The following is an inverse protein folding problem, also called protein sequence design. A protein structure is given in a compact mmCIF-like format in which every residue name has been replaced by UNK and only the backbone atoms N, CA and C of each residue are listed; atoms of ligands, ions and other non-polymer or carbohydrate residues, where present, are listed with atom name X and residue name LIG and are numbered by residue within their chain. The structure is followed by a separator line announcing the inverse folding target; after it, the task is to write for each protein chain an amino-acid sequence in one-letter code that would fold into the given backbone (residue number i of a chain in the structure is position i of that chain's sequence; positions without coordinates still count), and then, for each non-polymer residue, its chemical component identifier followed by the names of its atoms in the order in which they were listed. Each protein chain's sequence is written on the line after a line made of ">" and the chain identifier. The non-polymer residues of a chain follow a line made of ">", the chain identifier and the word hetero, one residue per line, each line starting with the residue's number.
data_IF_985851159647
#
_entry.id   IF_985851159647
#
_cell.length_a   1.000
_cell.length_b   1.000
_cell.length_c   1.000
_cell.angle_alpha   90.00
_cell.angle_beta   90.00
_cell.angle_gamma   90.00
#
_symmetry.space_group_name_H-M   'P 1'
#
loop_
_entity.id
_entity.type
_entity.pdbx_description
1 polymer ?
#
# COMPACT_ATOMS: atom_id res chain seq x y z
N UNK A 1 -10.04 -72.93 54.59
CA UNK A 1 -9.88 -73.35 53.10
C UNK A 1 -10.81 -72.35 52.91
N UNK A 2 -10.25 -70.94 52.70
CA UNK A 2 -11.16 -69.71 52.08
C UNK A 2 -10.91 -69.24 50.73
N UNK A 3 -11.84 -69.51 50.29
CA UNK A 3 -11.93 -69.05 48.36
C UNK A 3 -11.64 -67.84 48.27
N UNK A 4 -10.69 -67.20 47.89
CA UNK A 4 -10.58 -65.53 47.53
C UNK A 4 -12.07 -65.17 46.40
N UNK A 5 -12.39 -63.96 46.58
CA UNK A 5 -13.33 -63.66 45.72
C UNK A 5 -12.45 -63.72 43.86
N UNK A 6 -12.87 -63.83 42.72
CA UNK A 6 -12.45 -63.55 41.56
C UNK A 6 -12.04 -62.30 41.44
N UNK A 7 -11.11 -61.64 40.55
CA UNK A 7 -10.75 -59.90 40.71
C UNK A 7 -10.95 -60.26 38.94
N UNK A 8 -12.32 -59.69 38.87
CA UNK A 8 -12.87 -59.49 37.02
C UNK A 8 -13.83 -58.62 37.29
N UNK A 9 -13.33 -57.47 36.84
CA UNK A 9 -14.14 -56.35 36.51
C UNK A 9 -13.73 -54.75 36.58
N UNK A 10 -12.11 -54.65 36.50
CA UNK A 10 -11.09 -52.87 36.84
C UNK A 10 -10.95 -52.39 35.09
N UNK A 11 -10.96 -53.33 34.48
CA UNK A 11 -10.34 -52.88 33.35
C UNK A 11 -11.11 -52.87 32.22
N UNK A 12 -12.73 -53.13 31.84
CA UNK A 12 -13.79 -52.17 30.68
C UNK A 12 -13.93 -51.19 31.46
N UNK A 13 -14.08 -50.61 32.31
CA UNK A 13 -14.46 -48.96 33.01
C UNK A 13 -13.65 -48.02 32.86
N UNK A 14 -12.25 -48.41 33.14
CA UNK A 14 -11.17 -47.04 32.26
C UNK A 14 -11.31 -47.05 30.86
N UNK A 15 -10.67 -47.62 30.42
CA UNK A 15 -10.96 -48.08 28.48
C UNK A 15 -12.04 -46.99 28.21
N UNK A 16 -12.86 -47.18 28.76
CA UNK A 16 -14.47 -45.87 27.90
C UNK A 16 -13.97 -45.04 28.79
N UNK A 17 -13.76 -44.89 29.70
CA UNK A 17 -13.60 -43.14 29.99
C UNK A 17 -12.86 -42.13 29.58
N UNK A 18 -11.40 -43.22 29.59
CA UNK A 18 -9.94 -42.57 28.30
C UNK A 18 -10.18 -42.44 27.13
N UNK A 19 -11.33 -42.99 26.26
CA UNK A 19 -11.86 -42.93 24.44
C UNK A 19 -12.73 -41.99 24.61
N UNK A 20 -13.68 -41.57 25.86
CA UNK A 20 -14.67 -40.91 25.74
C UNK A 20 -13.84 -39.16 26.22
N UNK A 21 -12.87 -39.64 27.07
CA UNK A 21 -12.34 -38.01 27.37
C UNK A 21 -11.35 -37.39 26.16
N UNK A 22 -10.59 -38.63 25.65
CA UNK A 22 -9.49 -38.11 24.14
C UNK A 22 -10.71 -37.79 22.87
N UNK A 23 -11.94 -38.26 22.71
CA UNK A 23 -12.82 -38.09 21.96
C UNK A 23 -13.09 -36.55 21.86
N UNK A 24 -13.38 -36.09 23.49
CA UNK A 24 -14.17 -35.01 23.25
C UNK A 24 -12.96 -33.82 23.71
N UNK A 25 -11.66 -34.48 23.47
CA UNK A 25 -10.18 -33.66 23.71
C UNK A 25 -9.86 -33.54 21.85
N UNK A 26 -10.51 -34.47 21.27
CA UNK A 26 -10.32 -34.26 20.30
C UNK A 26 -11.51 -33.68 19.06
N UNK A 27 -12.70 -33.40 18.95
CA UNK A 27 -13.88 -33.11 19.19
C UNK A 27 -13.66 -31.40 19.40
N UNK A 28 -13.04 -31.09 20.27
CA UNK A 28 -12.72 -29.86 20.35
C UNK A 28 -11.37 -28.70 20.17
N UNK A 29 -10.78 -29.85 19.60
CA UNK A 29 -9.70 -29.29 18.35
C UNK A 29 -10.02 -29.32 16.63
N UNK A 30 -11.40 -29.89 16.65
CA UNK A 30 -12.29 -29.31 15.44
C UNK A 30 -12.10 -27.66 15.70
N UNK A 31 -10.90 -27.72 14.61
CA UNK A 31 -10.89 -26.35 14.23
C UNK A 31 -11.73 -25.05 14.84
N UNK A 32 -11.22 -24.78 16.14
CA UNK A 32 -11.90 -22.68 16.23
C UNK A 32 -12.14 -22.39 15.01
N UNK A 33 -13.62 -22.49 14.81
CA UNK A 33 -14.40 -22.08 13.43
C UNK A 33 -14.20 -20.27 13.43
N UNK A 34 -13.49 -20.24 12.46
CA UNK A 34 -12.90 -18.66 12.33
C UNK A 34 -14.23 -17.79 12.13
N UNK A 35 -14.26 -16.86 12.77
CA UNK A 35 -15.25 -16.05 12.90
C UNK A 35 -15.77 -15.20 11.44
N UNK A 36 -16.99 -15.13 11.00
CA UNK A 36 -17.05 -14.60 9.95
C UNK A 36 -16.52 -13.73 9.62
N UNK A 37 -16.77 -12.68 10.35
CA UNK A 37 -15.73 -11.22 10.55
C UNK A 37 -14.28 -11.09 9.87
N UNK A 38 -13.83 -12.65 10.23
CA UNK A 38 -12.18 -12.57 9.83
C UNK A 38 -12.20 -13.62 8.67
N UNK A 39 -13.17 -14.03 8.20
CA UNK A 39 -13.29 -15.15 7.02
C UNK A 39 -13.34 -13.65 5.81
N UNK A 40 -14.13 -12.50 6.26
CA UNK A 40 -14.28 -11.84 5.25
C UNK A 40 -13.13 -11.04 4.90
N UNK A 41 -12.68 -10.75 6.01
CA UNK A 41 -11.31 -9.98 6.04
C UNK A 41 -10.10 -10.82 5.43
N UNK A 42 -10.04 -12.03 5.34
CA UNK A 42 -8.76 -12.96 5.10
C UNK A 42 -9.49 -13.26 3.55
N UNK A 43 -10.56 -12.99 2.78
CA UNK A 43 -11.00 -13.13 1.57
C UNK A 43 -10.60 -11.65 0.98
N UNK A 44 -10.58 -10.55 1.58
CA UNK A 44 -10.59 -9.44 1.27
C UNK A 44 -8.79 -9.42 1.14
N UNK A 45 -8.01 -10.03 2.17
CA UNK A 45 -6.53 -10.24 1.74
C UNK A 45 -5.88 -10.84 0.74
N UNK A 46 -6.95 -12.00 0.54
CA UNK A 46 -6.42 -13.24 -0.62
C UNK A 46 -6.60 -12.01 -2.13
N UNK A 47 -7.48 -11.31 -2.42
CA UNK A 47 -7.82 -10.50 -3.78
C UNK A 47 -7.29 -9.51 -3.13
N UNK A 48 -6.79 -8.99 -2.79
CA UNK A 48 -5.49 -7.78 -2.41
C UNK A 48 -4.35 -8.20 -2.97
N UNK A 49 -3.82 -9.41 -2.35
CA UNK A 49 -2.62 -9.83 -2.78
C UNK A 49 -2.70 -10.50 -4.25
N UNK A 50 -3.59 -11.16 -4.73
CA UNK A 50 -3.57 -11.47 -6.03
C UNK A 50 -3.47 -10.27 -7.23
N UNK A 51 -4.29 -9.19 -6.46
CA UNK A 51 -4.41 -7.83 -7.37
C UNK A 51 -3.53 -6.98 -7.68
N UNK A 52 -2.86 -6.95 -6.36
CA UNK A 52 -1.58 -6.42 -6.26
C UNK A 52 -0.16 -6.71 -6.36
N UNK A 53 -0.28 -8.07 -6.61
CA UNK A 53 0.91 -8.54 -6.69
C UNK A 53 1.26 -8.90 -8.48
N UNK A 54 0.02 -9.20 -8.98
CA UNK A 54 -0.43 -9.02 -10.68
C UNK A 54 -0.40 -7.91 -11.09
N UNK A 55 -0.74 -6.85 -10.48
CA UNK A 55 -1.09 -5.70 -11.26
C UNK A 55 0.44 -4.66 -11.04
N UNK A 56 0.89 -4.66 -9.79
CA UNK A 56 2.32 -4.16 -9.61
C UNK A 56 3.63 -4.48 -10.24
N UNK A 57 3.75 -6.44 -10.31
CA UNK A 57 4.37 -6.84 -11.38
C UNK A 57 4.38 -6.50 -12.31
N UNK A 58 2.84 -6.43 -13.31
CA UNK A 58 2.76 -5.71 -14.32
C UNK A 58 3.67 -4.39 -14.81
N UNK A 59 2.90 -3.73 -13.81
CA UNK A 59 3.70 -2.05 -13.82
C UNK A 59 5.13 -2.25 -14.14
N UNK A 60 6.11 -2.94 -13.12
CA UNK A 60 6.99 -3.14 -13.00
C UNK A 60 7.81 -3.62 -14.29
N UNK A 61 7.29 -4.78 -14.62
CA UNK A 61 7.61 -5.13 -15.80
C UNK A 61 7.90 -4.19 -17.41
N UNK A 62 6.48 -3.41 -17.23
CA UNK A 62 6.59 -2.32 -18.19
C UNK A 62 7.04 -1.26 -18.32
N UNK A 63 7.41 -1.13 -17.12
CA UNK A 63 8.23 0.26 -16.98
C UNK A 63 9.62 -0.10 -17.20
N UNK A 64 10.20 -1.41 -16.88
CA UNK A 64 11.23 -2.09 -17.46
C UNK A 64 11.50 -2.63 -18.27
N UNK A 65 10.53 -2.69 -19.53
CA UNK A 65 11.11 -3.54 -20.78
C UNK A 65 10.83 -2.00 -21.42
N UNK A 66 9.88 -1.46 -21.72
CA UNK A 66 9.39 -0.12 -22.00
C UNK A 66 10.36 1.54 -21.62
N UNK A 67 10.19 1.39 -20.51
CA UNK A 67 10.15 3.15 -19.69
C UNK A 67 10.99 3.06 -19.05
N UNK A 68 12.56 2.07 -19.33
CA UNK A 68 13.16 2.46 -18.39
C UNK A 68 14.30 4.06 -18.51
N UNK A 69 14.34 4.19 -19.67
CA UNK A 69 15.00 5.75 -19.57
C UNK A 69 14.30 6.89 -19.17
N UNK A 70 12.87 6.72 -19.17
CA UNK A 70 11.99 7.76 -18.98
C UNK A 70 12.09 8.37 -17.47
N UNK A 71 11.34 9.63 -17.20
CA UNK A 71 11.39 10.32 -15.86
C UNK A 71 10.27 9.68 -15.44
N UNK A 72 9.00 9.32 -15.73
CA UNK A 72 7.72 8.90 -15.57
C UNK A 72 8.18 7.22 -15.33
N UNK A 73 8.89 6.32 -16.44
CA UNK A 73 8.95 5.22 -15.87
C UNK A 73 10.06 4.66 -14.55
N UNK A 74 10.78 6.09 -14.23
CA UNK A 74 11.19 5.69 -12.50
C UNK A 74 10.34 5.83 -11.55
N UNK A 75 9.42 6.47 -11.92
CA UNK A 75 8.82 7.28 -11.01
C UNK A 75 7.39 6.07 -10.58
N UNK A 76 7.09 5.71 -11.67
CA UNK A 76 6.30 4.44 -11.59
C UNK A 76 6.67 3.40 -10.95
N UNK A 77 7.99 3.01 -11.36
CA UNK A 77 8.92 1.38 -10.90
C UNK A 77 9.19 1.71 -9.58
N UNK A 78 9.29 2.42 -8.90
CA UNK A 78 9.30 3.30 -7.81
C UNK A 78 7.84 2.88 -6.68
N UNK A 79 7.05 3.60 -7.06
CA UNK A 79 5.56 3.55 -6.98
C UNK A 79 4.84 1.84 -6.63
N UNK A 80 5.22 1.05 -7.65
CA UNK A 80 4.41 0.36 -8.09
C UNK A 80 5.83 -1.06 -7.08
N UNK A 81 6.79 -0.97 -6.72
CA UNK A 81 7.55 -1.35 -6.23
C UNK A 81 7.13 -1.37 -4.67
N UNK A 82 7.28 -0.26 -4.03
CA UNK A 82 6.54 -0.31 -2.45
C UNK A 82 5.09 -1.06 -2.60
N UNK A 83 4.30 -0.73 -3.34
CA UNK A 83 2.84 -1.30 -3.73
C UNK A 83 3.22 -2.98 -3.32
N UNK A 84 3.87 -3.56 -4.17
CA UNK A 84 4.41 -4.87 -4.16
C UNK A 84 4.95 -5.68 -3.18
N UNK A 85 5.72 -4.73 -2.22
CA UNK A 85 6.41 -5.18 -1.22
C UNK A 85 5.00 -5.29 -0.22
N UNK A 86 4.56 -4.29 -0.08
CA UNK A 86 3.02 -4.14 0.63
C UNK A 86 2.29 -5.68 0.69
N UNK A 87 1.84 -5.51 -0.60
CA UNK A 87 0.66 -7.21 -0.96
C UNK A 87 1.47 -8.07 -0.52
N UNK A 88 3.48 -8.27 -1.17
CA UNK A 88 3.76 -9.58 -0.62
C UNK A 88 3.51 -10.13 0.92
N UNK A 89 3.46 -8.92 1.48
CA UNK A 89 3.09 -8.98 3.13
C UNK A 89 2.21 -9.30 3.47
N UNK A 90 0.89 -9.48 3.24
CA UNK A 90 -0.07 -9.86 3.63
C UNK A 90 -0.46 -11.03 3.79
N UNK A 91 -0.06 -11.89 3.70
CA UNK A 91 -0.52 -14.21 3.86
C UNK A 91 0.41 -13.81 4.83
N UNK A 92 1.58 -13.66 5.47
CA UNK A 92 2.22 -13.78 6.67
C UNK A 92 1.32 -12.59 7.58
N UNK A 93 0.92 -11.62 7.66
CA UNK A 93 -0.23 -10.82 8.26
C UNK A 93 -1.16 -11.39 8.42
N UNK A 94 -1.59 -11.78 7.48
CA UNK A 94 -3.19 -12.93 7.63
C UNK A 94 -3.39 -13.73 8.84
N UNK A 95 -1.97 -13.94 9.58
CA UNK A 95 -1.98 -15.38 9.55
C UNK A 95 -2.56 -15.78 11.03
N UNK A 96 -2.48 -13.89 11.88
CA UNK A 96 -3.10 -14.18 13.40
C UNK A 96 -4.71 -14.07 13.06
N UNK A 97 -5.27 -14.15 12.16
CA UNK A 97 -6.57 -14.20 11.66
C UNK A 97 -7.06 -15.81 11.66
N UNK A 98 -6.28 -16.61 10.86
CA UNK A 98 -6.41 -18.16 11.23
C UNK A 98 -5.91 -19.26 12.61
N UNK A 99 -5.25 -18.19 13.60
CA UNK A 99 -4.77 -18.82 14.54
C UNK A 99 -4.79 -18.27 15.85
N UNK A 100 -6.45 -17.40 15.66
CA UNK A 100 -6.83 -17.32 16.79
C UNK A 100 -5.57 -15.66 17.54
N UNK A 101 -5.26 -15.53 16.80
CA UNK A 101 -4.05 -14.06 17.26
C UNK A 101 -2.82 -14.96 17.87
N UNK A 102 -2.86 -15.74 17.44
CA UNK A 102 -1.22 -16.73 17.51
C UNK A 102 -0.45 -16.30 16.46
N UNK A 103 0.65 -15.90 16.66
CA UNK A 103 1.56 -15.05 15.82
C UNK A 103 3.00 -16.54 15.76
N UNK A 104 3.43 -17.01 14.57
CA UNK A 104 3.65 -18.21 14.76
C UNK A 104 5.30 -17.96 13.83
N UNK A 105 5.43 -16.39 13.46
CA UNK A 105 6.72 -16.59 12.93
C UNK A 105 7.63 -15.86 13.71
N UNK A 106 7.74 -16.02 14.54
CA UNK A 106 8.87 -15.78 15.91
C UNK A 106 9.03 -14.07 15.47
N UNK A 107 10.02 -13.94 16.16
CA UNK A 107 9.92 -12.23 16.73
C UNK A 107 11.23 -11.62 15.38
N UNK A 108 11.95 -12.30 14.63
CA UNK A 108 12.33 -11.66 13.34
C UNK A 108 10.99 -11.28 12.41
N UNK A 109 9.95 -12.09 12.24
CA UNK A 109 9.17 -11.67 11.09
C UNK A 109 8.07 -10.39 11.77
N UNK A 110 8.27 -10.67 13.31
CA UNK A 110 7.64 -9.93 13.85
C UNK A 110 7.83 -8.52 13.58
N UNK A 111 8.77 -7.98 13.86
CA UNK A 111 9.63 -6.47 13.19
C UNK A 111 9.70 -6.16 11.77
N UNK A 112 9.99 -7.62 10.67
CA UNK A 112 10.22 -7.41 9.56
C UNK A 112 8.75 -6.84 8.56
N UNK A 113 7.77 -7.59 8.72
CA UNK A 113 7.14 -7.56 7.89
C UNK A 113 5.73 -6.29 8.16
N UNK A 114 5.81 -5.92 9.34
CA UNK A 114 4.42 -5.19 9.62
C UNK A 114 5.32 -3.88 9.31
N UNK A 115 6.94 -3.47 9.64
CA UNK A 115 7.68 -2.67 9.06
C UNK A 115 7.66 -2.12 7.97
N UNK A 116 7.65 -3.40 7.04
CA UNK A 116 7.54 -3.36 5.45
C UNK A 116 6.40 -2.71 5.48
N UNK A 117 5.56 -2.94 5.38
CA UNK A 117 3.85 -2.33 5.65
C UNK A 117 3.75 -0.59 5.68
N UNK A 118 4.63 -0.73 6.74
CA UNK A 118 5.11 0.96 7.43
C UNK A 118 5.83 1.98 6.65
N UNK A 119 7.12 0.98 5.91
CA UNK A 119 7.89 1.72 4.85
C UNK A 119 7.77 1.62 4.17
N UNK A 120 6.69 0.94 3.12
CA UNK A 120 6.11 0.94 1.35
C UNK A 120 5.13 2.01 2.00
N UNK A 121 4.09 2.15 2.41
CA UNK A 121 3.30 3.51 2.79
C UNK A 121 3.67 4.79 2.71
N UNK A 122 4.92 5.14 3.55
CA UNK A 122 5.69 5.94 3.67
C UNK A 122 6.63 6.46 2.15
N UNK A 123 7.07 5.15 1.82
CA UNK A 123 7.70 5.59 0.61
C UNK A 123 6.24 6.03 -0.92
N UNK A 124 5.66 4.83 -0.81
CA UNK A 124 4.19 5.55 -1.59
C UNK A 124 3.78 6.85 -1.69
N UNK A 125 3.82 7.40 -0.43
CA UNK A 125 3.51 8.64 0.01
C UNK A 125 4.29 9.62 -0.52
N UNK A 126 5.61 9.81 -0.10
CA UNK A 126 6.55 10.22 -0.61
C UNK A 126 7.24 10.69 -1.95
N UNK A 127 6.94 9.03 -2.90
CA UNK A 127 7.03 9.36 -3.93
C UNK A 127 5.49 9.86 -4.76
N UNK A 128 4.50 9.68 -4.08
CA UNK A 128 2.91 10.53 -5.05
C UNK A 128 3.34 12.16 -4.55
N UNK A 129 3.95 12.16 -3.50
CA UNK A 129 4.57 14.37 -3.32
C UNK A 129 5.36 14.51 -4.43
N UNK A 130 6.23 13.89 -4.70
CA UNK A 130 7.65 14.02 -5.67
C UNK A 130 6.89 14.11 -7.13
N UNK A 131 6.18 12.68 -7.34
CA UNK A 131 5.26 13.42 -8.48
C UNK A 131 4.75 13.95 -8.54
N UNK A 132 3.97 14.30 -7.33
CA UNK A 132 2.94 15.89 -7.54
C UNK A 132 3.91 17.10 -7.82
N UNK A 133 5.07 17.07 -7.52
CA UNK A 133 6.08 18.52 -7.52
C UNK A 133 6.35 18.25 -9.01
N UNK A 134 6.56 17.33 -9.45
CA UNK A 134 7.16 16.85 -10.93
C UNK A 134 5.80 17.64 -11.77
N UNK A 135 4.93 17.08 -11.56
CA UNK A 135 3.99 17.58 -12.43
C UNK A 135 3.64 18.86 -12.54
N UNK A 136 3.72 19.64 -10.76
CA UNK A 136 3.47 20.90 -11.05
C UNK A 136 4.68 21.78 -11.86
N UNK A 137 5.57 21.70 -11.62
CA UNK A 137 6.49 21.47 -11.89
C UNK A 137 6.86 21.64 -14.08
N UNK A 138 6.43 20.90 -14.31
CA UNK A 138 6.04 20.63 -15.85
C UNK A 138 5.31 21.62 -16.36
N UNK A 139 4.17 22.10 -15.31
CA UNK A 139 3.39 23.25 -15.99
C UNK A 139 3.71 24.66 -15.73
N UNK A 140 4.49 24.72 -14.76
CA UNK A 140 4.62 26.27 -14.17
C UNK A 140 6.26 27.02 -14.19
N UNK A 141 7.06 25.76 -14.35
CA UNK A 141 8.35 26.09 -14.79
C UNK A 141 8.99 25.12 -16.16
N UNK A 142 8.10 25.07 -17.22
CA UNK A 142 8.33 24.49 -18.64
C UNK A 142 9.97 24.55 -18.92
N UNK A 143 10.45 25.43 -18.77
CA UNK A 143 12.02 25.71 -19.14
C UNK A 143 13.28 24.73 -18.64
N UNK A 144 12.87 25.50 -17.02
CA UNK A 144 14.00 24.44 -16.31
C UNK A 144 13.56 23.18 -16.40
N UNK A 145 12.23 22.51 -16.36
CA UNK A 145 12.05 20.86 -16.62
C UNK A 145 13.29 20.50 -17.53
N UNK A 146 12.53 21.31 -19.05
CA UNK A 146 13.23 20.64 -20.41
C UNK A 146 14.84 20.75 -20.18
N UNK A 147 15.45 21.23 -19.17
CA UNK A 147 16.56 21.45 -19.37
C UNK A 147 17.92 20.33 -17.99
N UNK A 148 16.55 19.93 -17.07
CA UNK A 148 17.06 19.71 -15.60
C UNK A 148 16.35 18.45 -15.22
N UNK A 149 15.01 18.46 -15.97
CA UNK A 149 14.03 17.16 -15.29
C UNK A 149 14.56 15.53 -16.31
N UNK A 150 16.03 15.34 -15.86
CA UNK A 150 16.35 13.83 -16.06
C UNK A 150 15.90 12.73 -15.46
N UNK A 151 16.01 11.37 -16.28
CA UNK A 151 15.92 10.57 -15.33
C UNK A 151 16.54 10.12 -13.61
N UNK A 152 17.69 10.85 -14.17
CA UNK A 152 18.99 10.54 -12.77
C UNK A 152 18.71 11.42 -11.56
N UNK A 153 17.96 12.59 -11.89
CA UNK A 153 17.25 13.66 -10.74
C UNK A 153 16.13 12.66 -10.25
N UNK A 154 15.30 11.66 -11.18
CA UNK A 154 14.08 11.34 -10.64
C UNK A 154 14.24 10.44 -9.64
N UNK A 155 15.28 9.23 -9.77
CA UNK A 155 16.20 8.31 -9.28
C UNK A 155 16.73 8.68 -7.95
N UNK A 156 17.78 10.19 -7.94
CA UNK A 156 18.34 10.85 -6.75
C UNK A 156 17.20 11.30 -5.85
N UNK A 157 15.72 11.81 -6.22
CA UNK A 157 14.36 11.80 -5.50
C UNK A 157 13.63 10.55 -5.13
N UNK A 158 13.51 9.51 -5.88
CA UNK A 158 13.32 8.49 -5.37
C UNK A 158 14.31 7.54 -4.07
N UNK A 159 15.39 7.72 -4.71
CA UNK A 159 16.49 6.92 -3.53
C UNK A 159 16.21 7.77 -1.62
N UNK A 160 15.98 9.38 -2.40
CA UNK A 160 16.00 10.37 -1.05
C UNK A 160 14.58 9.93 -0.20
N UNK A 161 13.35 10.01 -1.00
CA UNK A 161 12.00 9.21 -0.51
C UNK A 161 12.34 7.96 0.35
N UNK A 162 13.01 7.16 -0.09
CA UNK A 162 13.16 5.51 0.14
C UNK A 162 13.74 5.98 1.82
N UNK A 163 15.25 6.49 1.74
CA UNK A 163 15.97 6.85 2.68
C UNK A 163 14.95 7.49 4.19
N UNK A 164 14.35 8.66 3.54
CA UNK A 164 13.17 9.57 4.64
C UNK A 164 11.96 8.42 5.05
N UNK A 165 12.01 7.44 4.36
CA UNK A 165 10.69 6.21 4.79
C UNK A 165 11.50 5.09 5.40
N UNK A 166 12.46 4.92 5.34
CA UNK A 166 13.31 4.13 6.28
C UNK A 166 13.49 4.49 7.85
N UNK A 167 14.15 5.66 7.87
CA UNK A 167 14.17 6.73 8.91
C UNK A 167 13.25 6.66 9.37
N UNK A 168 11.80 7.28 9.27
CA UNK A 168 10.36 7.19 9.54
C UNK A 168 9.82 5.85 10.29
N UNK A 169 10.06 4.87 9.51
CA UNK A 169 9.87 3.33 10.05
C UNK A 169 10.37 2.73 10.91
N UNK A 170 11.61 3.31 11.61
CA UNK A 170 12.54 2.82 12.42
C UNK A 170 11.74 2.75 13.82
N UNK A 171 10.90 3.35 14.40
CA UNK A 171 10.02 3.33 15.46
C UNK A 171 9.04 2.00 15.59
N UNK A 172 8.91 1.79 14.43
CA UNK A 172 7.75 0.10 13.90
C UNK A 172 8.80 -0.83 14.13
N UNK A 173 10.28 -0.87 13.86
CA UNK A 173 11.03 -1.61 13.67
C UNK A 173 11.55 -2.05 15.05
N UNK A 174 11.84 -0.87 15.79
CA UNK A 174 12.59 -0.97 17.22
C UNK A 174 11.54 -1.77 18.39
N UNK A 175 10.20 -0.94 17.88
CA UNK A 175 9.51 -1.12 19.24
C UNK A 175 8.96 -2.76 19.10
N UNK A 176 8.31 -3.16 18.00
CA UNK A 176 7.79 -4.42 17.69
C UNK A 176 8.44 -5.92 18.30
N UNK A 177 7.85 -6.72 19.01
CA UNK A 177 8.20 -7.35 19.87
C UNK A 177 6.78 -8.69 19.52
N UNK A 178 7.48 -10.09 20.13
CA UNK A 178 6.41 -10.79 20.50
C UNK A 178 6.14 -11.14 22.32
N UNK A 179 5.25 -10.90 22.26
CA UNK A 179 4.51 -11.16 23.81
C UNK A 179 3.63 -12.60 23.96
N UNK A 180 4.63 -13.05 25.20
CA UNK A 180 3.48 -14.38 25.49
C UNK A 180 3.04 -13.90 26.51
N UNK A 181 1.63 -14.85 26.07
CA UNK A 181 0.31 -14.56 27.21
C UNK A 181 0.29 -15.78 28.37
N UNK A 182 0.73 -15.17 29.62
CA UNK A 182 1.02 -15.95 30.61
C UNK A 182 -0.38 -16.85 30.90
N UNK A 183 -1.08 -16.39 30.56
CA UNK A 183 -2.50 -17.57 30.75
C UNK A 183 -2.68 -18.83 28.98
N UNK A 184 -2.83 -18.12 28.50
CA UNK A 184 -3.13 -18.80 27.33
C UNK A 184 -2.03 -19.30 26.10
N UNK A 185 -0.61 -19.28 27.04
CA UNK A 185 1.21 -19.84 26.27
C UNK A 185 0.80 -18.98 24.54
N UNK A 186 -0.40 -18.38 23.97
CA UNK A 186 -0.34 -17.60 23.00
C UNK A 186 0.66 -16.40 22.74
N UNK A 187 1.88 -16.41 21.70
CA UNK A 187 2.48 -15.41 21.31
C UNK A 187 1.72 -14.79 20.56
N UNK A 188 1.85 -13.58 21.05
CA UNK A 188 1.21 -12.26 20.15
C UNK A 188 2.38 -10.34 19.35
N UNK A 189 2.41 -10.58 18.03
CA UNK A 189 3.13 -9.43 17.80
C UNK A 189 2.45 -8.06 18.05
N UNK A 190 3.36 -7.39 19.04
CA UNK A 190 2.89 -5.92 18.69
C UNK A 190 4.14 -4.83 19.18
N UNK A 191 3.14 -3.75 19.24
CA UNK A 191 4.13 -2.23 18.93
C UNK A 191 4.31 -2.30 20.83
N UNK A 192 5.05 -2.43 21.51
CA UNK A 192 5.48 -2.28 22.82
C UNK A 192 6.68 -1.36 23.12
N UNK A 193 5.98 0.02 23.69
CA UNK A 193 7.28 1.07 24.18
C UNK A 193 7.71 0.78 25.06
N UNK A 194 7.57 -0.38 26.04
CA UNK A 194 7.99 -0.96 27.13
C UNK A 194 9.31 -0.68 27.76
N UNK A 195 10.71 -0.85 26.83
CA UNK A 195 11.71 -0.32 26.31
C UNK A 195 11.85 0.59 27.02
N UNK A 196 11.43 2.24 26.53
CA UNK A 196 11.32 3.52 27.54
C UNK A 196 10.93 4.27 28.43
N UNK A 197 10.61 3.01 29.13
CA UNK A 197 10.07 4.04 30.45
C UNK A 197 11.12 4.45 31.23
N UNK A 198 10.49 5.85 31.97
CA UNK A 198 9.30 6.29 32.24
C UNK A 198 8.17 6.77 31.40
N UNK A 199 9.10 6.93 29.80
CA UNK A 199 8.29 7.80 29.02
C UNK A 199 7.17 6.89 27.96
N UNK A 200 7.12 5.96 28.16
CA UNK A 200 6.35 5.11 27.23
C UNK A 200 5.39 5.52 26.61
N UNK A 201 4.35 6.50 26.79
CA UNK A 201 2.95 7.15 26.82
C UNK A 201 3.68 8.19 25.61
N UNK A 202 4.70 9.06 26.25
CA UNK A 202 4.83 10.00 25.31
C UNK A 202 5.58 9.75 24.01
N UNK A 203 6.45 8.64 24.18
CA UNK A 203 7.02 7.72 23.12
C UNK A 203 6.37 7.52 22.03
N UNK A 204 4.95 6.56 22.46
CA UNK A 204 4.00 5.96 21.82
C UNK A 204 2.87 7.31 21.08
N UNK A 205 2.33 7.81 21.87
CA UNK A 205 1.82 9.20 21.29
C UNK A 205 2.72 10.02 20.10
N UNK A 206 4.14 10.47 20.68
CA UNK A 206 5.10 11.27 19.67
C UNK A 206 5.27 10.33 17.87
N UNK A 207 5.05 9.19 18.39
CA UNK A 207 5.65 8.00 17.29
C UNK A 207 4.13 7.90 16.71
N UNK A 208 3.14 8.07 16.77
CA UNK A 208 1.93 8.13 16.39
C UNK A 208 1.85 9.73 15.73
N UNK A 209 1.63 10.68 16.49
CA UNK A 209 1.98 12.21 15.86
C UNK A 209 2.57 12.46 14.58
N UNK A 210 4.11 12.17 14.85
CA UNK A 210 5.05 12.04 13.60
C UNK A 210 4.43 11.24 12.40
N UNK A 211 4.10 9.94 12.57
CA UNK A 211 3.54 8.97 11.20
C UNK A 211 2.26 10.05 10.44
N UNK A 212 1.10 10.65 11.55
CA UNK A 212 0.57 11.37 11.02
C UNK A 212 0.74 12.21 10.10
N UNK A 213 1.54 13.07 10.76
CA UNK A 213 2.21 14.59 9.86
C UNK A 213 3.06 14.15 8.90
N UNK A 214 4.09 13.31 8.63
CA UNK A 214 5.05 12.82 7.26
C UNK A 214 4.09 11.87 6.39
N UNK A 215 3.03 10.88 7.37
CA UNK A 215 2.44 10.06 6.16
C UNK A 215 1.66 10.50 5.75
N UNK A 216 0.81 11.27 6.31
CA UNK A 216 -0.60 12.02 5.96
C UNK A 216 -0.66 13.44 5.58
N UNK A 217 -0.25 14.04 6.81
CA UNK A 217 -0.66 15.81 6.73
C UNK A 217 0.03 16.63 6.02
N UNK A 218 1.65 16.93 6.11
CA UNK A 218 2.28 17.18 5.57
C UNK A 218 2.44 16.52 3.89
N UNK A 219 2.05 15.67 3.30
CA UNK A 219 2.18 15.34 2.20
C UNK A 219 0.77 15.89 1.72
N UNK A 220 -0.44 15.74 1.92
CA UNK A 220 -2.05 16.10 1.67
C UNK A 220 -1.75 17.44 1.29
N UNK A 221 -0.93 18.46 2.27
CA UNK A 221 -0.83 20.23 2.29
C UNK A 221 0.14 20.27 0.72
N UNK A 222 1.16 19.53 0.83
CA UNK A 222 1.50 19.71 -0.69
C UNK A 222 1.28 19.58 -1.85
N UNK A 223 1.03 17.98 -1.69
CA UNK A 223 0.05 17.89 -3.21
C UNK A 223 -1.39 18.95 -2.89
N UNK A 224 -2.01 19.07 -2.17
CA UNK A 224 -3.04 20.07 -2.56
C UNK A 224 -2.50 21.55 -3.08
N UNK A 225 -1.54 21.73 -2.53
CA UNK A 225 -0.73 22.83 -2.97
C UNK A 225 -0.27 22.71 -4.51
N UNK A 226 0.54 22.01 -4.48
CA UNK A 226 0.68 22.00 -6.08
C UNK A 226 -0.06 21.47 -7.31
N UNK A 227 -1.66 20.64 -6.53
CA UNK A 227 -2.82 20.47 -7.41
C UNK A 227 -3.52 21.96 -7.95
N UNK A 228 -3.47 22.54 -6.37
CA UNK A 228 -4.37 24.25 -6.71
C UNK A 228 -3.02 25.09 -7.51
N UNK A 229 -2.39 25.21 -7.61
CA UNK A 229 -1.57 25.53 -8.58
C UNK A 229 -1.40 25.27 -9.96
N UNK A 230 -1.62 24.13 -10.15
CA UNK A 230 -1.64 23.57 -11.70
C UNK A 230 -2.73 23.30 -12.41
N UNK A 231 -3.83 23.55 -11.51
CA UNK A 231 -5.54 23.87 -12.00
C UNK A 231 -5.70 25.29 -12.24
N UNK A 232 -5.02 26.18 -11.47
CA UNK A 232 -5.03 27.70 -11.77
C UNK A 232 -4.28 27.78 -12.96
N UNK A 233 -2.84 27.30 -13.60
CA UNK A 233 -2.32 27.50 -14.85
C UNK A 233 -3.05 27.16 -15.73
N UNK A 234 -3.44 25.88 -16.08
CA UNK A 234 -4.28 24.86 -16.80
C UNK A 234 -5.57 25.87 -17.10
N UNK A 235 -6.12 26.72 -16.35
CA UNK A 235 -7.19 27.10 -16.24
C UNK A 235 -7.16 28.58 -17.04
N UNK A 236 -5.84 29.46 -16.85
CA UNK A 236 -5.67 30.60 -17.53
C UNK A 236 -4.63 30.57 -18.53
N UNK A 237 -4.60 29.14 -19.11
CA UNK A 237 -4.09 29.31 -20.41
C UNK A 237 -4.69 28.08 -21.50
N UNK A 238 -5.65 27.52 -21.25
CA UNK A 238 -6.66 27.34 -22.03
C UNK A 238 -6.70 25.90 -22.41
N UNK A 239 -5.42 25.27 -21.60
CA UNK A 239 -4.66 23.86 -21.63
C UNK A 239 -5.79 22.50 -21.93
N UNK A 240 -6.93 22.44 -22.93
CA UNK A 240 -7.39 21.18 -22.64
C UNK A 240 -7.17 19.84 -22.50
N UNK A 241 -5.78 19.30 -23.36
CA UNK A 241 -5.28 18.24 -23.80
C UNK A 241 -4.45 17.49 -22.81
N UNK A 242 -3.73 18.41 -21.70
CA UNK A 242 -2.98 18.10 -20.57
C UNK A 242 -3.85 17.43 -19.41
N UNK A 243 -5.51 17.54 -19.29
CA UNK A 243 -6.43 17.18 -18.67
C UNK A 243 -6.12 15.34 -18.01
N UNK A 244 -5.50 14.44 -18.50
CA UNK A 244 -5.97 13.04 -18.35
C UNK A 244 -4.47 12.59 -17.68
N UNK A 245 -3.47 12.56 -17.91
CA UNK A 245 -2.31 12.37 -17.06
C UNK A 245 -2.46 13.08 -16.00
N UNK A 246 -2.86 14.52 -15.62
CA UNK A 246 -3.28 15.06 -14.36
C UNK A 246 -4.55 14.29 -13.63
N UNK A 247 -5.27 14.11 -14.19
CA UNK A 247 -6.70 13.02 -13.83
C UNK A 247 -6.07 11.83 -12.99
N UNK A 248 -5.03 11.42 -13.76
CA UNK A 248 -4.83 9.96 -12.73
C UNK A 248 -4.35 10.15 -12.05
N UNK A 249 -3.07 10.75 -11.84
CA UNK A 249 -2.44 11.10 -10.60
C UNK A 249 -3.23 11.28 -10.17
N UNK A 250 -4.20 12.30 -10.04
CA UNK A 250 -5.41 13.05 -8.74
C UNK A 250 -6.14 11.72 -8.14
N UNK A 251 -6.33 10.92 -9.33
CA UNK A 251 -7.43 9.96 -8.67
C UNK A 251 -6.44 9.02 -7.94
N UNK A 252 -4.74 8.84 -8.20
CA UNK A 252 -4.38 7.64 -7.58
C UNK A 252 -4.04 8.09 -6.18
N UNK A 253 -3.84 9.79 -5.82
CA UNK A 253 -3.40 10.42 -4.34
C UNK A 253 -5.03 10.45 -3.65
N UNK A 254 -5.93 10.73 -4.15
CA UNK A 254 -7.27 10.82 -3.94
C UNK A 254 -7.78 9.38 -3.10
N UNK A 255 -7.15 8.33 -4.00
CA UNK A 255 -7.92 6.91 -3.62
C UNK A 255 -6.38 6.81 -2.18
N UNK A 256 -4.96 6.95 -2.19
CA UNK A 256 -4.35 7.01 -1.49
C UNK A 256 -4.63 7.58 0.31
N UNK A 257 -5.22 8.53 -0.21
CA UNK A 257 -5.72 9.71 1.11
C UNK A 257 -6.93 8.86 2.07
N UNK A 258 -8.29 8.20 1.15
CA UNK A 258 -8.72 7.86 1.52
C UNK A 258 -9.16 6.59 2.18
N UNK A 259 -7.91 5.18 1.51
CA UNK A 259 -7.63 4.58 2.13
C UNK A 259 -6.76 4.75 3.34
N UNK A 260 -6.04 5.55 3.67
CA UNK A 260 -4.80 6.19 4.68
C UNK A 260 -5.53 6.45 5.61
N UNK A 261 -6.65 7.47 5.27
CA UNK A 261 -7.37 8.35 6.82
C UNK A 261 -7.70 7.80 8.25
N UNK A 262 -8.63 6.58 7.24
CA UNK A 262 -8.98 6.25 9.15
C UNK A 262 -7.82 5.13 9.71
N UNK A 263 -6.92 4.63 9.11
CA UNK A 263 -5.96 4.16 9.99
C UNK A 263 -5.33 5.01 10.41
N UNK A 264 -4.76 5.98 10.01
CA UNK A 264 -4.55 7.08 10.83
C UNK A 264 -5.39 7.78 12.14
N UNK A 265 -6.07 7.78 11.93
CA UNK A 265 -7.19 8.53 12.65
C UNK A 265 -7.28 7.03 13.88
N UNK A 266 -7.48 6.14 13.55
CA UNK A 266 -7.63 4.66 15.16
C UNK A 266 -6.04 4.81 15.53
N UNK A 267 -5.19 4.68 14.79
CA UNK A 267 -3.56 4.92 15.44
C UNK A 267 -3.67 5.93 16.93
N UNK A 268 -4.02 7.41 16.29
CA UNK A 268 -4.14 8.48 17.05
C UNK A 268 -4.72 8.37 18.05
N UNK A 269 -6.02 7.82 18.13
CA UNK A 269 -6.76 6.90 19.25
C UNK A 269 -6.55 6.37 19.82
N UNK A 270 -5.80 5.22 19.39
CA UNK A 270 -5.06 4.29 20.52
C UNK A 270 -3.96 4.80 20.71
N UNK A 271 -3.03 5.65 20.76
CA UNK A 271 -1.92 6.43 21.26
C UNK A 271 -2.13 7.62 22.76
N UNK A 272 -3.69 8.34 21.79
CA UNK A 272 -4.10 9.20 22.60
C UNK A 272 -4.93 8.66 24.07
N UNK A 273 -5.62 7.51 23.99
CA UNK A 273 -6.50 7.31 24.85
C UNK A 273 -6.06 5.95 25.66
N UNK A 274 -6.53 6.48 27.03
CA UNK A 274 -6.16 5.31 28.27
C UNK A 274 -6.72 3.97 28.15
N UNK A 275 -5.90 3.09 28.11
CA UNK A 275 -6.44 1.78 27.86
C UNK A 275 -7.67 1.37 28.98
N UNK A 276 -8.93 0.61 28.41
CA UNK A 276 -9.97 0.27 29.16
C UNK A 276 -10.81 1.09 28.74
N UNK A 277 -10.89 2.31 28.57
CA UNK A 277 -11.96 2.98 27.97
C UNK A 277 -12.70 2.61 26.86
N UNK A 278 -13.66 3.68 26.67
CA UNK A 278 -14.36 3.27 25.56
C UNK A 278 -13.91 3.58 23.95
N UNK A 279 -13.45 5.08 24.00
CA UNK A 279 -12.62 4.91 22.75
C UNK A 279 -11.49 4.20 22.53
N UNK A 280 -10.51 3.38 23.65
CA UNK A 280 -9.60 2.79 23.33
C UNK A 280 -10.34 1.32 22.81
N UNK A 281 -11.26 0.73 23.45
CA UNK A 281 -11.87 -0.37 22.68
C UNK A 281 -12.49 -0.37 21.51
N UNK A 282 -12.47 0.89 21.32
CA UNK A 282 -13.57 0.93 19.61
C UNK A 282 -12.32 0.90 18.18
N UNK A 283 -11.42 1.57 19.35
CA UNK A 283 -10.30 1.83 18.15
C UNK A 283 -9.67 0.23 17.64
N UNK A 284 -9.40 -0.15 19.31
CA UNK A 284 -8.98 -1.49 19.08
C UNK A 284 -9.69 -2.40 18.09
N UNK A 285 -11.16 -2.51 18.39
CA UNK A 285 -12.09 -2.97 17.48
C UNK A 285 -12.20 -2.91 16.11
N UNK A 286 -12.26 -1.80 15.36
CA UNK A 286 -11.83 -0.75 14.39
C UNK A 286 -10.58 -1.20 13.34
N UNK A 287 -9.28 -1.25 14.43
CA UNK A 287 -8.33 -1.49 13.63
C UNK A 287 -7.75 -2.61 13.01
N UNK A 288 -8.03 -4.05 12.37
CA UNK A 288 -8.12 -4.60 11.71
C UNK A 288 -8.84 -4.62 10.50
N UNK A 289 -10.32 -3.72 10.52
CA UNK A 289 -11.05 -3.09 9.20
C UNK A 289 -10.30 -2.47 8.67
N UNK A 290 -9.73 -0.96 9.73
CA UNK A 290 -8.84 0.06 8.74
C UNK A 290 -7.98 -0.36 8.10
N UNK A 291 -7.12 -1.38 8.91
CA UNK A 291 -5.70 -1.75 8.30
C UNK A 291 -6.02 -2.74 7.22
N UNK A 292 -7.13 -3.22 6.90
CA UNK A 292 -8.03 -4.05 5.47
C UNK A 292 -8.28 -3.01 4.57
N UNK A 293 -8.34 -1.96 4.52
CA UNK A 293 -8.59 -0.74 3.97
C UNK A 293 -7.41 0.21 3.15
N UNK A 294 -6.24 0.23 4.30
CA UNK A 294 -5.02 0.53 4.28
C UNK A 294 -4.48 -0.11 2.98
N UNK A 295 -4.33 -1.94 3.09
CA UNK A 295 -3.94 -2.47 2.54
C UNK A 295 -4.79 -2.31 0.98
N UNK A 296 -6.12 -2.49 0.72
CA UNK A 296 -6.75 -2.00 -0.80
C UNK A 296 -5.32 -0.50 -1.35
N UNK A 297 -5.20 0.14 -0.92
CA UNK A 297 -4.23 0.93 -1.70
C UNK A 297 -3.33 0.27 -2.28
N UNK A 298 -2.49 -0.68 -1.99
CA UNK A 298 -1.60 -1.29 -2.96
C UNK A 298 -1.82 -2.43 -4.25
N UNK A 299 -3.13 -2.36 -4.40
CA UNK A 299 -3.96 -3.12 -5.72
C UNK A 299 -4.76 -1.95 -6.33
N UNK A 300 -5.19 -0.24 -5.99
CA UNK A 300 -5.73 0.45 -6.36
C UNK A 300 -4.78 1.18 -8.10
N UNK A 301 -3.78 1.64 -7.80
CA UNK A 301 -2.97 1.96 -8.93
C UNK A 301 -2.94 1.25 -9.89
N UNK A 302 -2.47 -0.14 -10.09
CA UNK A 302 -3.07 -0.61 -11.29
C UNK A 302 -3.98 -0.55 -12.30
N UNK A 303 -5.21 -0.80 -10.85
CA UNK A 303 -6.96 -0.55 -11.36
C UNK A 303 -6.96 0.82 -12.13
N UNK A 304 -6.39 1.35 -11.55
CA UNK A 304 -6.48 3.08 -12.33
C UNK A 304 -5.93 3.50 -13.22
N UNK A 305 -4.46 2.62 -13.54
CA UNK A 305 -3.76 3.02 -15.00
C UNK A 305 -4.69 1.99 -16.03
N UNK A 306 -5.43 0.78 -15.65
CA UNK A 306 -6.20 0.15 -16.64
C UNK A 306 -7.17 0.60 -17.06
N UNK A 307 -8.23 1.22 -16.01
CA UNK A 307 -9.05 1.60 -16.18
C UNK A 307 -9.25 3.27 -17.24
N UNK A 308 -7.95 4.22 -16.72
CA UNK A 308 -7.83 5.39 -17.52
C UNK A 308 -7.22 4.85 -18.83
N UNK A 309 -6.61 3.72 -19.39
CA UNK A 309 -5.88 3.90 -20.58
C UNK A 309 -7.05 2.75 -21.68
N UNK A 310 -8.28 2.47 -20.86
CA UNK A 310 -9.28 1.99 -21.67
C UNK A 310 -9.90 2.69 -22.63
N UNK A 311 -10.00 4.13 -21.68
CA UNK A 311 -10.95 5.04 -22.49
C UNK A 311 -10.50 5.90 -23.35
N UNK A 312 -9.33 5.54 -24.32
CA UNK A 312 -8.79 5.89 -25.80
C UNK A 312 -9.40 4.98 -27.00
N UNK A 313 -11.00 4.33 -26.76
CA UNK A 313 -11.73 3.88 -28.01
C UNK A 313 -10.51 3.02 -28.80
N UNK A 314 -9.87 2.00 -27.83
CA UNK A 314 -8.67 1.18 -28.89
C UNK A 314 -9.40 -0.06 -28.36
N UNK A 315 -10.22 -0.81 -28.15
CA UNK A 315 -11.15 -2.20 -27.77
C UNK A 315 -9.84 -3.26 -28.43
N UNK A 316 -8.94 -2.94 -29.12
CA UNK A 316 -7.68 -4.18 -29.45
C UNK A 316 -6.39 -3.74 -29.06
N UNK A 317 -6.06 -2.90 -28.15
CA UNK A 317 -4.32 -2.99 -27.86
C UNK A 317 -4.47 -3.89 -26.85
N UNK A 318 -3.41 -4.48 -27.06
CA UNK A 318 -2.70 -5.33 -25.81
C UNK A 318 -2.41 -4.56 -24.70
N UNK A 319 -2.97 -5.16 -23.44
CA UNK A 319 -2.84 -4.85 -21.84
C UNK A 319 -1.58 -3.67 -21.80
N UNK A 320 -0.54 -4.15 -22.11
CA UNK A 320 0.71 -3.80 -22.61
C UNK A 320 0.88 -2.48 -23.32
N UNK A 321 -0.19 -2.17 -24.29
CA UNK A 321 0.13 -0.96 -24.87
C UNK A 321 -1.16 0.37 -24.41
N UNK A 322 -1.89 -0.58 -23.54
CA UNK A 322 -2.37 0.64 -22.35
C UNK A 322 -1.73 0.90 -20.83
N UNK A 323 -1.24 0.09 -20.66
CA UNK A 323 -0.24 0.62 -19.18
C UNK A 323 0.95 1.68 -20.26
N UNK A 324 1.74 1.35 -20.89
CA UNK A 324 3.00 1.86 -21.64
C UNK A 324 1.85 3.52 -21.80
N UNK A 325 0.81 3.61 -22.89
CA UNK A 325 -0.14 4.89 -23.10
C UNK A 325 0.09 5.70 -21.78
N UNK A 326 -0.38 5.18 -20.65
CA UNK A 326 -0.88 5.73 -19.04
C UNK A 326 0.20 6.37 -18.94
N UNK A 327 1.19 5.18 -18.67
CA UNK A 327 2.88 5.74 -18.18
C UNK A 327 3.47 6.78 -19.00
N UNK A 328 3.33 6.76 -19.94
CA UNK A 328 4.19 7.39 -20.62
C UNK A 328 3.80 8.55 -20.99
N UNK A 329 2.67 9.20 -20.87
CA UNK A 329 1.55 10.30 -21.18
C UNK A 329 2.07 11.52 -20.10
N UNK A 330 3.10 12.18 -21.32
CA UNK A 330 3.97 13.38 -20.91
C UNK A 330 3.28 15.02 -21.50
N UNK A 331 2.90 15.31 -20.34
CA UNK A 331 2.28 16.97 -21.05
C UNK A 331 3.06 17.63 -21.88
N UNK A 332 4.47 17.15 -22.13
CA UNK A 332 5.62 18.28 -22.85
C UNK A 332 5.70 17.92 -23.97
N UNK A 333 5.32 16.46 -24.64
CA UNK A 333 5.04 15.74 -26.01
C UNK A 333 4.03 16.38 -26.78
N UNK A 334 3.09 17.17 -26.32
CA UNK A 334 2.36 17.73 -27.22
C UNK A 334 2.28 18.71 -27.91
N UNK A 335 3.79 19.82 -27.35
CA UNK A 335 4.35 20.67 -27.97
C UNK A 335 5.24 20.46 -28.96
N UNK A 336 5.78 19.44 -29.47
CA UNK A 336 6.30 18.80 -30.43
C UNK A 336 5.70 18.35 -31.76
N UNK A 337 4.47 18.34 -31.89
CA UNK A 337 3.86 17.45 -33.06
C UNK A 337 2.72 18.31 -33.52
N UNK A 338 2.81 19.73 -32.91
CA UNK A 338 1.79 20.78 -33.69
C UNK A 338 2.52 21.60 -34.65
N UNK A 339 4.00 21.48 -34.71
CA UNK A 339 5.28 22.05 -35.47
C UNK A 339 5.07 21.30 -36.47
N UNK A 340 5.36 19.99 -36.22
CA UNK A 340 5.93 18.84 -38.30
C UNK A 340 4.66 18.77 -39.04
N UNK A 341 2.97 19.46 -38.60
CA UNK A 341 2.34 19.38 -39.19
C UNK A 341 1.64 20.56 -40.42
N UNK A 342 2.61 21.27 -40.03
CA UNK A 342 2.37 23.00 -40.84
C UNK A 342 2.76 22.81 -42.11
N UNK A 343 4.32 22.21 -42.07
CA UNK A 343 5.49 22.52 -43.36
C UNK A 343 5.08 21.48 -44.19
N UNK A 344 3.98 20.74 -44.63
CA UNK A 344 3.77 19.56 -45.22
C UNK A 344 2.42 19.74 -46.61
N UNK A 345 2.41 21.34 -46.76
CA UNK A 345 0.61 21.49 -47.44
C UNK A 345 1.10 22.80 -48.44
N UNK A 346 2.49 22.86 -48.26
CA UNK A 346 2.64 24.38 -49.15
C UNK A 346 3.88 24.06 -50.60
N UNK A 347 3.60 22.41 -51.03
CA UNK A 347 4.71 22.22 -52.63
C UNK A 347 3.68 21.76 -53.13
N UNK A 348 2.42 21.35 -53.81
CA UNK A 348 2.19 21.14 -55.10
C UNK A 348 1.47 22.21 -55.77
N UNK A 349 1.74 22.98 -56.93
CA UNK A 349 0.72 23.67 -57.19
C UNK A 349 2.02 24.68 -57.96
N UNK A 350 2.67 24.59 -59.67
CA UNK A 350 2.81 25.77 -60.65
C UNK A 350 3.41 24.96 -61.36
N UNK A 351 3.12 24.24 -62.65
CA UNK A 351 3.64 23.62 -64.01
C UNK A 351 2.63 24.70 -64.80
N UNK A 352 3.41 25.42 -65.43
CA UNK A 352 2.40 26.34 -66.15
C UNK A 352 2.99 26.28 -67.42
N UNK A 353 1.85 25.67 -68.48
CA UNK A 353 2.45 25.57 -70.04
C UNK A 353 2.66 27.15 -70.57
N UNK A 354 3.71 27.07 -71.31
CA UNK A 354 4.02 27.80 -72.21
C UNK A 354 4.29 27.27 -73.38
N UNK A 355 2.99 28.15 -74.22
CA UNK A 355 3.37 27.84 -75.89
C UNK A 355 4.00 29.55 -76.44
#
# INVERSE_FOLDING_TARGET
>A
MDELPAFSSWDDTWNDTWNDTWGDLYEDLDAAEIPLGHRFVLALYAVIFLLGVLGNGAVLWVTAAELRRTVNGVWFSHLALADLLSCLALPFLALPLTTDHHWPLGRAACKVLPSLTILAMFASVLLLTAISADRCALVTRPVWCHNRRTPALATAACAAAWAVAALLTIPSFVFRTVRLDPFSAKATCVLSYSAVRPHQRGTELTTAVVRFLCGFLGPFVVISGCYGLLLSRVRARGLGRSQRATRTVLVVIVSFFVCWLPYHVVGLVLAASAPGTAAFRGAQAADPAVAGLAYVNGCVNPIIYLVMGRGLGQVRRSWRALLKGVLSDDPTSVAGDGRARSVATTEEGTEGTVV
#
